data_IF_062541287933
#
_entry.id   IF_062541287933
#
_cell.length_a   1.000
_cell.length_b   1.000
_cell.length_c   1.000
_cell.angle_alpha   90.00
_cell.angle_beta   90.00
_cell.angle_gamma   90.00
#
_symmetry.space_group_name_H-M   'P 1'
#
loop_
_entity.id
_entity.type
_entity.pdbx_description
1 polymer ?
#
# COMPACT_ATOMS: atom_id res chain seq x y z
N UNK A 1 2.76 6.96 12.70
CA UNK A 1 1.42 6.70 11.96
C UNK A 1 0.75 5.83 12.65
N UNK A 2 -0.90 5.73 12.56
CA UNK A 2 -1.36 4.99 12.98
C UNK A 2 -1.53 3.81 12.12
N UNK A 3 -2.23 2.72 11.83
CA UNK A 3 -1.83 1.55 11.07
C UNK A 3 -2.95 1.87 10.40
N UNK A 4 -4.00 1.76 9.92
CA UNK A 4 -5.36 2.73 9.67
C UNK A 4 -5.00 3.73 8.33
N UNK A 5 -4.61 4.76 8.89
CA UNK A 5 -4.46 5.55 8.38
C UNK A 5 -3.17 5.78 7.05
N UNK A 6 -2.18 5.07 7.70
CA UNK A 6 -1.03 4.36 5.95
C UNK A 6 -2.19 3.49 5.58
N UNK A 7 -2.62 2.44 5.71
CA UNK A 7 -3.41 1.68 5.20
C UNK A 7 -4.39 2.65 3.40
N UNK A 8 -5.20 3.61 4.36
CA UNK A 8 -6.10 4.74 3.70
C UNK A 8 -4.90 4.98 2.90
N UNK A 9 -4.08 5.61 2.99
CA UNK A 9 -3.19 6.39 2.31
C UNK A 9 -2.53 5.65 0.90
N UNK A 10 -2.07 4.23 1.42
CA UNK A 10 -1.76 3.02 0.03
C UNK A 10 -2.84 2.97 -0.44
N UNK A 11 -4.35 2.63 -0.31
CA UNK A 11 -5.70 2.49 -0.88
C UNK A 11 -5.51 3.68 -2.06
N UNK A 12 -5.30 4.91 -1.25
CA UNK A 12 -5.40 6.18 -2.46
C UNK A 12 -3.99 6.31 -3.54
N UNK A 13 -2.62 5.76 -3.08
CA UNK A 13 -1.88 5.90 -4.09
C UNK A 13 -2.36 4.65 -5.37
N UNK A 14 -3.00 3.31 -4.51
CA UNK A 14 -3.24 2.40 -5.53
C UNK A 14 -4.10 2.58 -6.29
N UNK A 15 -5.23 3.55 -5.80
CA UNK A 15 -6.30 3.85 -7.17
C UNK A 15 -6.18 5.17 -7.81
N UNK A 16 -4.85 5.61 -7.60
CA UNK A 16 -4.49 7.03 -8.40
C UNK A 16 -3.64 6.45 -9.91
N UNK A 17 -3.15 5.01 -9.53
CA UNK A 17 -2.27 4.21 -10.58
C UNK A 17 -3.07 3.57 -11.36
N UNK A 18 -2.95 4.63 -12.46
CA UNK A 18 -3.30 3.20 -13.83
C UNK A 18 -2.63 1.91 -14.43
N UNK A 19 -1.56 1.33 -13.82
CA UNK A 19 -1.11 0.39 -13.48
C UNK A 19 0.39 -0.05 -12.40
N UNK A 20 0.84 -0.82 -12.91
CA UNK A 20 1.64 -1.51 -12.04
C UNK A 20 2.58 -0.20 -11.21
N UNK A 21 2.80 -0.55 -10.22
CA UNK A 21 3.68 0.42 -9.63
C UNK A 21 4.59 -0.41 -8.41
N UNK A 22 6.32 -0.12 -9.13
CA UNK A 22 6.62 -0.58 -7.99
C UNK A 22 6.50 -0.88 -6.43
N UNK A 23 6.78 -1.89 -5.77
CA UNK A 23 6.31 -1.54 -4.45
C UNK A 23 7.44 -1.02 -3.57
N UNK A 24 8.98 -0.77 -4.29
CA UNK A 24 9.81 0.46 -3.21
C UNK A 24 9.38 1.95 -3.88
N UNK A 25 8.56 2.20 -4.96
CA UNK A 25 8.35 3.27 -4.95
C UNK A 25 7.44 3.92 -3.41
N UNK A 26 6.61 2.45 -4.23
CA UNK A 26 5.17 2.93 -2.60
C UNK A 26 5.76 3.24 -1.52
N UNK A 27 6.49 2.29 -1.30
CA UNK A 27 7.23 2.29 0.36
C UNK A 27 7.96 3.60 0.37
N UNK A 28 8.74 4.02 -0.50
CA UNK A 28 9.11 5.61 -0.12
C UNK A 28 8.50 6.36 -0.24
N UNK A 29 7.67 6.25 -1.23
CA UNK A 29 6.62 7.18 -0.72
C UNK A 29 5.24 7.31 0.43
N UNK A 30 5.40 6.48 0.84
CA UNK A 30 4.84 6.20 2.14
C UNK A 30 5.97 6.44 3.26
N UNK A 31 6.95 6.60 3.22
CA UNK A 31 8.49 6.77 4.71
C UNK A 31 8.75 5.42 5.10
N UNK A 32 8.08 4.62 4.37
CA UNK A 32 8.10 2.41 5.37
C UNK A 32 8.93 2.06 4.69
N UNK A 33 9.47 0.61 5.30
CA UNK A 33 9.89 -0.25 4.80
C UNK A 33 9.54 -1.01 4.21
N UNK A 34 9.81 -1.69 2.82
CA UNK A 34 9.30 -2.85 1.92
C UNK A 34 8.69 -3.82 2.47
N UNK A 35 9.19 -4.27 3.90
CA UNK A 35 8.31 -5.24 4.65
C UNK A 35 7.46 -4.63 5.06
N UNK A 36 7.18 -3.76 5.59
CA UNK A 36 5.62 -3.09 6.13
C UNK A 36 4.61 -2.97 5.05
N UNK A 37 5.02 -2.60 3.96
CA UNK A 37 4.19 -2.33 2.56
C UNK A 37 3.84 -3.38 2.18
N UNK A 38 4.70 -4.50 1.80
CA UNK A 38 4.04 -6.34 1.52
C UNK A 38 3.22 -6.41 2.53
N UNK A 39 3.34 -6.21 4.02
CA UNK A 39 2.45 -6.78 5.33
C UNK A 39 0.97 -6.05 4.95
N UNK A 40 1.29 -4.63 4.73
CA UNK A 40 -0.08 -3.67 4.77
C UNK A 40 -0.85 -4.35 3.33
N UNK A 41 -0.17 -4.47 2.46
CA UNK A 41 -0.95 -5.16 1.17
C UNK A 41 -1.69 -6.38 1.31
N UNK A 42 -1.25 -7.18 1.81
CA UNK A 42 -1.43 -8.61 2.78
C UNK A 42 -2.48 -8.20 3.38
N UNK A 43 -2.55 -6.78 4.35
CA UNK A 43 -3.92 -7.06 4.96
C UNK A 43 -5.07 -5.88 4.28
N UNK A 44 -4.81 -5.39 3.28
CA UNK A 44 -5.47 -5.05 2.11
C UNK A 44 -6.34 -5.89 1.49
N UNK A 45 -5.72 -6.73 0.77
CA UNK A 45 -5.68 -8.32 -0.09
C UNK A 45 -6.99 -8.86 1.03
N UNK A 46 -6.51 -9.21 2.20
CA UNK A 46 -7.46 -9.99 3.60
C UNK A 46 -9.05 -9.26 3.69
N UNK A 47 -8.76 -7.66 3.57
CA UNK A 47 -9.74 -6.92 3.43
C UNK A 47 -10.78 -6.65 2.48
N UNK A 48 -10.88 -7.69 1.32
CA UNK A 48 -10.84 -7.40 0.11
C UNK A 48 -10.32 -6.34 -1.11
N UNK A 49 -9.49 -5.86 -0.89
CA UNK A 49 -8.92 -4.94 -2.09
C UNK A 49 -8.48 -5.66 -3.46
N UNK A 50 -8.96 -5.45 -4.43
CA UNK A 50 -8.25 -5.60 -5.31
C UNK A 50 -6.64 -5.23 -6.12
N UNK A 51 -5.91 -5.53 -5.64
CA UNK A 51 -4.49 -5.36 -5.50
C UNK A 51 -3.64 -6.97 -5.36
N UNK A 52 -2.61 -6.75 -6.76
CA UNK A 52 -1.87 -7.53 -6.74
C UNK A 52 -0.41 -7.62 -7.13
#
# INVERSE_FOLDING_TARGET
MARASRLFDLLHLLHRQSGVVSGRHLAERLGISLRTLYRDIATLQAMGADVE
#
